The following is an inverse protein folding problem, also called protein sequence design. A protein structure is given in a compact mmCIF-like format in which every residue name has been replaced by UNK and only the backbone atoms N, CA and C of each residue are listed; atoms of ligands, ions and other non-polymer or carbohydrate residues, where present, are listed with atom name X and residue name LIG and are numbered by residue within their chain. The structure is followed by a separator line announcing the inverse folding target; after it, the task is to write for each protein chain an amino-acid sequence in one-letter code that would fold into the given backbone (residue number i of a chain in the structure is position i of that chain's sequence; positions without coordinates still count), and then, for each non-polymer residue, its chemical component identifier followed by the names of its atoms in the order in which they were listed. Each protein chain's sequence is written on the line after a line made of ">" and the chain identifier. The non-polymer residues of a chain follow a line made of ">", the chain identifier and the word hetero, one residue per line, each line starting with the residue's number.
data_IF_851873788883
#
_entry.id   IF_851873788883
#
_cell.length_a   1.000
_cell.length_b   1.000
_cell.length_c   1.000
_cell.angle_alpha   90.00
_cell.angle_beta   90.00
_cell.angle_gamma   90.00
#
_symmetry.space_group_name_H-M   'P 1'
#
loop_
_entity.id
_entity.type
_entity.pdbx_description
1 polymer ?
#
# COMPACT_ATOMS: atom_id res chain seq x y z
N UNK A 1 -18.13 -3.68 -8.27
CA UNK A 1 -16.47 -3.10 -8.96
C UNK A 1 -15.69 -2.52 -8.27
N UNK A 2 -14.51 -3.64 -8.31
CA UNK A 2 -13.10 -2.59 -7.56
C UNK A 2 -12.88 -1.40 -8.58
N UNK A 3 -12.28 -0.34 -7.56
CA UNK A 3 -12.14 0.98 -8.29
C UNK A 3 -10.55 1.09 -8.13
N UNK A 4 -9.91 0.55 -9.73
CA UNK A 4 -8.81 0.40 -9.93
C UNK A 4 -7.94 1.88 -9.72
N UNK A 5 -6.83 2.05 -9.00
CA UNK A 5 -6.54 3.65 -9.25
C UNK A 5 -4.68 3.28 -8.95
N UNK A 6 -4.37 3.60 -10.24
CA UNK A 6 -3.08 3.48 -10.96
C UNK A 6 -2.52 4.66 -10.77
N UNK A 7 -1.53 5.05 -10.02
CA UNK A 7 -0.55 5.59 -9.54
C UNK A 7 0.59 5.40 -10.60
N UNK A 8 1.29 6.69 -10.80
CA UNK A 8 2.45 6.68 -11.87
C UNK A 8 2.57 7.64 -12.85
N UNK A 9 3.72 7.38 -13.36
CA UNK A 9 4.34 8.77 -14.37
C UNK A 9 3.97 8.62 -15.50
N UNK A 10 2.74 7.41 -15.85
CA UNK A 10 2.57 6.69 -17.44
C UNK A 10 1.02 7.05 -17.39
N UNK A 11 0.43 7.29 -16.49
CA UNK A 11 -1.17 7.25 -16.03
C UNK A 11 -1.68 8.75 -15.94
N UNK A 12 -0.99 9.78 -15.55
CA UNK A 12 -1.27 10.30 -15.09
C UNK A 12 -1.62 11.49 -13.62
N UNK A 13 -2.26 10.22 -13.01
CA UNK A 13 -2.97 10.43 -12.11
C UNK A 13 -2.21 10.19 -10.88
N UNK A 14 -2.07 11.34 -10.11
CA UNK A 14 -1.15 11.88 -8.89
C UNK A 14 -2.56 11.31 -7.27
N UNK A 15 -1.67 10.73 -6.52
CA UNK A 15 -2.11 10.29 -5.29
C UNK A 15 -3.22 10.97 -4.90
N UNK A 16 -2.35 12.15 -5.10
CA UNK A 16 -3.53 13.47 -4.10
C UNK A 16 -4.84 13.90 -4.88
N UNK A 17 -5.37 12.92 -6.06
CA UNK A 17 -6.39 12.82 -6.69
C UNK A 17 -7.44 12.15 -6.04
N UNK A 18 -7.06 11.07 -5.01
CA UNK A 18 -8.01 9.91 -3.94
C UNK A 18 -8.27 10.93 -2.94
N UNK A 19 -7.53 12.72 -3.14
CA UNK A 19 -8.70 13.51 -1.88
C UNK A 19 -9.99 13.68 -2.34
N UNK A 20 -10.24 14.18 -3.41
CA UNK A 20 -11.80 14.12 -4.14
C UNK A 20 -12.50 13.02 -4.40
N UNK A 21 -11.98 11.71 -3.84
CA UNK A 21 -13.15 10.63 -3.79
C UNK A 21 -13.03 10.09 -2.76
N UNK A 22 -13.75 10.73 -2.54
CA UNK A 22 -14.51 10.14 -0.86
C UNK A 22 -15.90 9.53 -1.12
N UNK A 23 -16.21 9.21 -2.06
CA UNK A 23 -17.58 8.50 -2.47
C UNK A 23 -16.74 6.87 -2.78
N UNK A 24 -15.72 6.50 -2.62
CA UNK A 24 -14.88 5.20 -2.44
C UNK A 24 -15.66 4.45 -1.87
N UNK A 25 -15.69 2.93 -2.29
CA UNK A 25 -16.96 1.97 -1.36
C UNK A 25 -16.21 0.89 -2.03
N UNK A 26 -16.24 -0.30 -0.50
CA UNK A 26 -15.31 -1.45 -0.82
C UNK A 26 -14.25 -1.58 -0.90
N UNK A 27 -13.61 -1.84 -2.36
CA UNK A 27 -11.78 -1.97 -3.11
C UNK A 27 -11.42 -0.82 -3.40
N UNK A 28 -10.20 -0.57 -3.11
CA UNK A 28 -9.18 0.06 -3.82
C UNK A 28 -7.97 -0.45 -4.33
N UNK A 29 -7.32 -0.09 -5.02
CA UNK A 29 -6.05 -0.85 -5.29
C UNK A 29 -5.41 0.62 -5.78
N UNK A 30 -3.88 0.74 -5.01
CA UNK A 30 -2.66 1.74 -5.64
C UNK A 30 -1.73 0.94 -6.25
N UNK A 31 -1.36 1.53 -7.33
CA UNK A 31 -0.11 0.60 -7.87
C UNK A 31 1.19 1.41 -8.25
N UNK A 32 2.00 1.22 -8.54
CA UNK A 32 2.80 2.24 -8.77
C UNK A 32 3.69 3.43 -7.93
N UNK A 33 3.54 3.15 -6.58
CA UNK A 33 3.90 3.79 -5.64
C UNK A 33 5.67 4.28 -5.52
N UNK A 34 6.40 3.47 -6.47
CA UNK A 34 8.15 3.11 -6.70
C UNK A 34 8.75 4.55 -6.79
N UNK A 35 8.23 5.77 -7.39
CA UNK A 35 8.95 6.73 -7.28
C UNK A 35 7.84 8.39 -7.62
N UNK A 36 6.78 7.98 -7.59
CA UNK A 36 5.90 9.27 -7.60
C UNK A 36 5.08 9.86 -6.19
N UNK A 37 5.63 9.30 -5.20
CA UNK A 37 4.81 8.99 -3.55
C UNK A 37 5.24 10.14 -2.39
N UNK A 38 5.38 11.63 -3.00
CA UNK A 38 5.91 11.94 -1.75
C UNK A 38 5.10 11.77 -0.64
N UNK A 39 5.54 11.06 0.57
CA UNK A 39 4.74 10.85 1.79
C UNK A 39 3.34 12.35 2.33
N UNK A 40 3.88 13.22 2.21
CA UNK A 40 2.31 14.64 2.08
C UNK A 40 1.80 14.17 0.99
N UNK A 41 1.82 13.75 -0.30
CA UNK A 41 1.20 13.77 -1.31
C UNK A 41 0.20 12.63 -0.61
N UNK A 42 0.95 11.23 -0.27
CA UNK A 42 -0.08 10.13 -0.15
C UNK A 42 -1.02 11.02 1.43
N UNK A 43 -0.43 11.27 1.92
CA UNK A 43 -1.33 12.09 3.44
C UNK A 43 -2.25 12.57 2.45
N UNK A 44 -2.40 13.45 1.49
CA UNK A 44 -3.32 14.42 1.08
C UNK A 44 -4.65 13.61 0.31
N UNK A 45 -3.99 12.30 0.26
CA UNK A 45 -4.96 11.33 -0.33
C UNK A 45 -6.16 11.11 0.62
N UNK A 46 -5.74 11.24 2.18
CA UNK A 46 -7.07 10.82 2.95
C UNK A 46 -7.60 9.98 2.93
N UNK A 47 -6.82 8.63 2.96
CA UNK A 47 -7.49 7.09 3.16
C UNK A 47 -8.22 6.96 4.59
N UNK A 48 -8.05 7.45 5.30
CA UNK A 48 -8.71 8.18 6.93
C UNK A 48 -9.85 8.19 6.77
N UNK A 49 -10.15 9.16 5.93
CA UNK A 49 -11.62 9.68 6.21
C UNK A 49 -12.24 8.75 4.93
N UNK A 50 -12.14 7.35 4.30
CA UNK A 50 -12.36 6.80 2.88
C UNK A 50 -13.29 6.07 4.19
N UNK A 51 -14.51 5.78 5.07
CA UNK A 51 -15.24 4.96 5.93
C UNK A 51 -15.63 3.69 5.32
N UNK A 52 -16.32 4.09 4.01
CA UNK A 52 -16.74 2.53 3.14
C UNK A 52 -15.97 2.21 2.50
N UNK A 53 -14.11 2.65 2.64
CA UNK A 53 -12.76 1.44 1.85
C UNK A 53 -13.20 0.09 2.61
N UNK A 54 -13.22 -1.12 1.94
CA UNK A 54 -13.01 -2.53 2.76
C UNK A 54 -11.73 -2.88 2.47
N UNK A 55 -11.27 -2.82 1.49
CA UNK A 55 -10.02 -3.42 0.81
C UNK A 55 -9.44 -2.50 0.12
N UNK A 56 -8.02 -2.70 0.70
CA UNK A 56 -7.16 -1.82 0.17
C UNK A 56 -6.03 -2.65 -0.95
N UNK A 57 -5.64 -2.21 -1.32
CA UNK A 57 -4.47 -3.12 -2.41
C UNK A 57 -3.07 -1.76 -2.84
N UNK A 58 -1.92 -2.18 -2.07
CA UNK A 58 -0.90 -1.26 -2.67
C UNK A 58 0.28 -2.47 -3.39
N UNK A 59 0.31 -1.75 -4.02
CA UNK A 59 1.70 -2.14 -5.05
C UNK A 59 2.88 -1.51 -5.50
N UNK A 60 3.96 -1.61 -4.91
CA UNK A 60 5.03 -0.83 -5.27
C UNK A 60 5.66 -1.87 -6.30
N UNK A 61 5.06 -1.54 -7.65
CA UNK A 61 5.89 -2.25 -8.76
C UNK A 61 7.26 -2.28 -9.02
N UNK A 62 7.64 -2.93 -10.03
CA UNK A 62 9.64 -3.38 -9.94
C UNK A 62 10.66 -2.26 -9.48
N UNK A 63 11.16 -2.36 -8.86
CA UNK A 63 12.45 -1.77 -8.21
C UNK A 63 13.39 -2.05 -9.37
N UNK A 64 13.91 -1.28 -10.17
CA UNK A 64 15.48 -1.51 -10.88
C UNK A 64 16.71 -1.51 -10.08
N UNK A 65 17.00 -1.00 -8.79
CA UNK A 65 18.01 -0.54 -7.86
C UNK A 65 17.31 -0.73 -6.49
N UNK A 66 18.44 -1.24 -5.22
CA UNK A 66 17.86 -1.38 -4.04
C UNK A 66 19.38 -0.97 -3.33
N UNK A 67 18.95 0.02 -2.61
CA UNK A 67 19.75 1.22 -1.62
C UNK A 67 18.96 1.39 -0.77
N UNK A 68 19.47 1.95 0.22
CA UNK A 68 19.33 2.17 1.76
C UNK A 68 18.47 3.15 1.73
N UNK A 69 18.44 4.04 0.85
CA UNK A 69 17.70 5.30 0.25
C UNK A 69 16.13 4.66 -0.13
N UNK A 70 16.31 4.13 -0.75
CA UNK A 70 14.73 2.96 -1.20
C UNK A 70 13.85 2.31 0.10
N UNK A 71 14.58 2.34 0.78
CA UNK A 71 14.15 0.95 1.42
C UNK A 71 13.03 2.64 2.59
N UNK A 72 14.10 3.33 3.25
CA UNK A 72 13.47 4.29 4.08
C UNK A 72 12.13 5.02 3.46
N UNK A 73 12.32 5.72 2.22
CA UNK A 73 11.15 5.91 1.73
C UNK A 73 10.10 5.23 1.20
N UNK A 74 10.24 3.13 1.30
CA UNK A 74 9.26 2.73 1.16
C UNK A 74 8.55 3.13 2.46
N UNK A 75 9.30 2.71 3.85
CA UNK A 75 8.27 2.69 5.10
C UNK A 75 8.17 4.26 5.43
N UNK A 76 8.36 4.99 4.75
CA UNK A 76 7.47 6.87 5.06
C UNK A 76 6.56 6.37 4.37
N UNK A 77 6.59 6.41 2.89
CA UNK A 77 4.83 6.36 2.04
C UNK A 77 4.11 5.28 2.84
N UNK A 78 4.58 3.92 3.35
CA UNK A 78 3.19 3.40 3.66
C UNK A 78 2.84 3.72 4.92
N UNK A 79 3.92 3.94 6.00
CA UNK A 79 3.36 4.95 6.97
C UNK A 79 2.15 6.12 6.86
N UNK A 80 2.44 6.75 6.13
CA UNK A 80 1.33 8.08 5.43
C UNK A 80 0.17 7.34 4.94
N UNK A 81 -0.11 6.77 4.05
CA UNK A 81 -1.12 5.76 4.01
C UNK A 81 -2.34 6.01 4.99
N UNK A 82 -2.13 5.55 6.52
CA UNK A 82 -2.95 5.82 7.45
C UNK A 82 -4.54 5.38 6.92
N UNK A 83 -4.83 3.87 6.60
CA UNK A 83 -6.58 3.77 5.98
C UNK A 83 -7.21 3.94 7.24
N UNK A 84 -8.57 3.91 7.07
CA UNK A 84 -9.58 4.38 7.52
C UNK A 84 -9.86 3.11 8.70
N UNK A 85 -10.20 2.88 10.06
CA UNK A 85 -10.11 2.08 10.57
C UNK A 85 -11.04 0.98 10.56
N UNK A 86 -12.00 1.04 9.17
CA UNK A 86 -13.41 0.37 9.19
C UNK A 86 -12.41 -0.34 8.03
N UNK A 87 -11.24 -0.89 7.41
CA UNK A 87 -10.05 -1.10 7.00
C UNK A 87 -10.42 -2.69 7.41
N UNK A 88 -10.87 -4.37 6.08
CA UNK A 88 -10.80 -5.04 6.54
C UNK A 88 -9.91 -6.04 6.06
N UNK A 89 -9.78 -5.56 4.54
CA UNK A 89 -8.32 -6.26 3.83
C UNK A 89 -7.61 -5.66 3.51
N UNK A 90 -5.99 -5.83 3.68
CA UNK A 90 -4.77 -4.94 3.39
C UNK A 90 -4.23 -6.00 2.51
N UNK A 91 -3.96 -5.63 1.27
CA UNK A 91 -2.49 -6.30 0.66
C UNK A 91 -1.41 -5.51 -0.17
N UNK A 92 -0.57 -5.64 0.42
CA UNK A 92 0.87 -5.19 0.59
C UNK A 92 2.09 -5.80 -0.66
N UNK A 93 2.01 -5.40 -1.95
CA UNK A 93 2.72 -6.26 -2.83
C UNK A 93 3.98 -5.52 -3.26
N UNK A 94 5.21 -6.20 -3.07
CA UNK A 94 6.44 -6.05 -3.45
C UNK A 94 7.33 -4.63 -2.94
N UNK A 95 6.69 -4.86 -1.46
CA UNK A 95 7.49 -3.97 -0.40
C UNK A 95 8.45 -3.80 0.69
N UNK A 96 9.35 -2.91 0.23
CA UNK A 96 10.77 -3.25 0.65
C UNK A 96 11.12 -2.10 1.72
N UNK A 97 10.48 -1.87 2.41
CA UNK A 97 10.52 -1.01 3.77
C UNK A 97 11.48 -2.07 4.78
N UNK A 98 12.03 -1.45 5.36
CA UNK A 98 12.99 -2.06 6.37
C UNK A 98 11.92 -2.53 7.69
N UNK A 99 10.90 -2.03 7.66
CA UNK A 99 9.67 -1.71 8.92
C UNK A 99 8.26 -1.79 8.76
N UNK A 100 7.32 -2.14 9.49
CA UNK A 100 6.21 -2.32 9.17
C UNK A 100 5.70 -0.98 9.53
N UNK A 101 4.91 -0.22 9.50
CA UNK A 101 4.11 0.55 9.63
C UNK A 101 3.48 0.58 10.81
N UNK A 102 3.39 2.10 11.63
CA UNK A 102 2.71 1.71 12.98
C UNK A 102 1.67 1.68 13.35
N UNK A 103 0.91 1.98 12.32
CA UNK A 103 -0.68 1.69 12.17
C UNK A 103 -1.69 0.04 11.95
N UNK A 104 0.01 -0.62 11.46
CA UNK A 104 -0.32 -2.09 12.06
C UNK A 104 -0.39 -2.62 12.61
N UNK A 105 0.13 -1.72 13.70
CA UNK A 105 0.28 -2.18 15.59
C UNK A 105 -1.35 -1.96 16.15
N UNK A 106 -0.85 -2.70 17.26
CA UNK A 106 -1.99 -2.81 18.23
C UNK A 106 -2.89 -1.84 18.54
N UNK A 107 -4.32 -1.63 18.22
CA UNK A 107 -5.30 -1.36 17.69
C UNK A 107 -5.75 -0.21 16.93
N UNK A 108 -4.92 0.01 15.88
CA UNK A 108 -5.18 1.18 14.56
C UNK A 108 -6.53 0.58 13.74
N UNK A 109 -6.22 -0.82 13.43
CA UNK A 109 -7.41 -1.49 12.48
C UNK A 109 -7.99 -2.45 13.26
N UNK A 110 -9.11 -2.24 13.92
CA UNK A 110 -9.57 -3.15 14.70
C UNK A 110 -10.47 -4.33 13.62
N UNK A 111 -11.12 -3.88 12.55
CA UNK A 111 -11.65 -4.63 11.47
C UNK A 111 -10.84 -5.14 10.27
N UNK A 112 -9.44 -5.50 10.84
CA UNK A 112 -8.49 -6.03 9.76
C UNK A 112 -8.82 -7.53 10.26
N UNK A 113 -9.45 -8.65 8.75
CA UNK A 113 -9.12 -10.13 9.02
C UNK A 113 -8.39 -10.60 8.09
N UNK A 114 -7.56 -9.61 7.16
CA UNK A 114 -6.51 -10.13 6.33
C UNK A 114 -5.34 -9.33 6.22
N UNK A 115 -4.36 -9.59 6.12
CA UNK A 115 -2.95 -9.46 5.53
C UNK A 115 -2.63 -10.23 4.77
N UNK A 116 -2.37 -9.57 3.84
CA UNK A 116 -1.39 -10.23 2.81
C UNK A 116 -0.32 -9.26 2.20
N UNK A 117 1.47 -9.89 2.23
CA UNK A 117 2.28 -9.44 1.95
C UNK A 117 2.99 -10.09 0.85
N UNK A 118 3.08 -10.01 -0.82
CA UNK A 118 3.50 -10.61 -1.50
C UNK A 118 4.95 -9.58 -2.29
N UNK A 119 5.84 -10.45 -2.23
CA UNK A 119 7.59 -10.34 -2.22
C UNK A 119 7.63 -10.96 -3.87
N UNK A 120 7.19 -10.78 -5.38
CA UNK A 120 7.77 -10.81 -6.61
C UNK A 120 9.21 -10.00 -6.90
N UNK A 121 9.74 -10.68 -6.17
CA UNK A 121 11.67 -10.86 -6.87
C UNK A 121 11.40 -11.91 -7.27
N UNK A 122 12.28 -11.72 -8.77
CA UNK A 122 12.68 -12.68 -9.71
C UNK A 122 13.98 -12.83 -9.34
N UNK A 123 14.19 -13.69 -8.60
CA UNK A 123 15.63 -14.52 -8.00
C UNK A 123 16.17 -15.00 -9.36
N UNK A 124 17.04 -14.78 -9.90
CA UNK A 124 17.63 -15.78 -11.56
C UNK A 124 18.21 -17.14 -10.23
N UNK A 125 18.62 -17.16 -9.43
CA UNK A 125 19.70 -18.02 -9.15
C UNK A 125 18.39 -18.80 -7.65
N UNK A 126 17.63 -18.45 -7.37
CA UNK A 126 16.99 -19.09 -6.17
C UNK A 126 15.63 -19.45 -6.50
N UNK A 127 14.91 -20.44 -7.25
CA UNK A 127 13.11 -20.40 -6.70
C UNK A 127 13.26 -20.52 -4.79
N UNK A 128 12.89 -18.99 -4.18
CA UNK A 128 11.92 -19.25 -3.14
C UNK A 128 10.70 -17.74 -3.49
N UNK A 129 9.91 -18.68 -4.03
CA UNK A 129 8.81 -17.44 -3.22
C UNK A 129 8.48 -17.09 -2.64
N UNK A 130 8.47 -16.50 -1.13
CA UNK A 130 7.96 -16.33 -0.16
C UNK A 130 6.64 -15.70 -0.36
N UNK A 131 5.40 -16.51 -0.34
CA UNK A 131 4.48 -15.42 -0.29
C UNK A 131 4.44 -16.01 1.46
N UNK A 132 4.24 -14.89 2.66
CA UNK A 132 4.06 -14.62 3.67
C UNK A 132 2.54 -14.17 3.79
N UNK A 133 1.87 -15.33 4.02
CA UNK A 133 0.47 -14.83 4.28
C UNK A 133 0.15 -15.03 5.85
N UNK A 134 0.19 -13.56 6.04
CA UNK A 134 0.16 -13.67 7.73
C UNK A 134 -1.36 -13.63 7.50
N UNK A 135 -2.41 -14.81 7.96
CA UNK A 135 -3.62 -14.43 8.61
C UNK A 135 -3.40 -14.21 9.77
N UNK A 136 -4.27 -12.86 10.48
CA UNK A 136 -4.55 -12.50 11.85
C UNK A 136 -5.49 -13.41 12.35
N UNK A 137 -5.79 -14.33 13.20
CA UNK A 137 -6.90 -15.03 13.42
C UNK A 137 -6.70 -14.70 15.04
#
# INVERSE_FOLDING_TARGET
>A
MPTDFIVGEQHGFDIKQLAELNHLEGRLRISGLKNAADPADVMAANLKDKKHLEELSVSYDEWREIDGSVTEACVSVLESLQPNRNLMRLTINDYRGSSFPNWLGDHHLPNLVSLVHTDHHYDVGRCHRFIQITIIM
#
